data_IF_581891536840
#
_entry.id   IF_581891536840
#
_cell.length_a   1.000
_cell.length_b   1.000
_cell.length_c   1.000
_cell.angle_alpha   90.00
_cell.angle_beta   90.00
_cell.angle_gamma   90.00
#
_symmetry.space_group_name_H-M   'P 1'
#
loop_
_entity.id
_entity.type
_entity.pdbx_description
1 polymer ?
#
# COMPACT_ATOMS: atom_id res chain seq x y z
N UNK A 1 -49.61 -10.34 -4.40
CA UNK A 1 -49.51 -9.70 -5.12
C UNK A 1 -47.60 -9.13 -4.72
N UNK A 2 -46.68 -9.31 -5.34
CA UNK A 2 -45.15 -9.35 -4.94
C UNK A 2 -44.95 -7.57 -4.63
N UNK A 3 -44.57 -7.16 -3.66
CA UNK A 3 -44.82 -5.98 -3.30
C UNK A 3 -43.64 -4.94 -3.99
N UNK A 4 -42.48 -6.06 -4.37
CA UNK A 4 -41.51 -5.86 -5.68
C UNK A 4 -41.68 -5.34 -6.19
N UNK A 5 -42.52 -6.05 -7.53
CA UNK A 5 -43.21 -5.31 -8.67
C UNK A 5 -43.85 -4.61 -8.58
N UNK A 6 -44.63 -3.96 -7.81
CA UNK A 6 -45.66 -2.88 -7.67
C UNK A 6 -44.94 -1.70 -7.32
N UNK A 7 -43.72 -1.74 -6.81
CA UNK A 7 -42.97 -0.40 -6.50
C UNK A 7 -41.39 0.24 -7.28
N UNK A 8 -41.52 -1.12 -8.33
CA UNK A 8 -40.51 -1.06 -9.51
C UNK A 8 -40.28 0.56 -10.13
N UNK A 9 -41.45 1.10 -10.74
CA UNK A 9 -41.68 2.23 -11.03
C UNK A 9 -42.09 3.17 -10.31
N UNK A 10 -41.93 3.71 -9.13
CA UNK A 10 -42.35 4.79 -7.68
C UNK A 10 -41.53 5.33 -8.03
N UNK A 11 -40.23 5.20 -8.55
CA UNK A 11 -38.50 6.07 -8.12
C UNK A 11 -39.05 7.31 -8.77
N UNK A 12 -39.57 8.23 -8.81
CA UNK A 12 -39.12 9.89 -8.93
C UNK A 12 -37.54 9.67 -9.32
N UNK A 13 -37.41 9.74 -10.78
CA UNK A 13 -35.97 9.92 -10.82
C UNK A 13 -36.25 11.45 -10.98
N UNK A 14 -34.73 11.64 -9.96
CA UNK A 14 -34.15 13.26 -9.96
C UNK A 14 -33.96 13.50 -11.94
N UNK A 15 -34.02 14.75 -11.74
CA UNK A 15 -33.86 15.26 -13.36
C UNK A 15 -32.72 14.85 -14.00
N UNK A 16 -32.82 14.58 -15.37
CA UNK A 16 -31.45 14.41 -16.33
C UNK A 16 -30.57 14.23 -15.31
N UNK A 17 -29.97 13.21 -15.00
CA UNK A 17 -28.67 13.20 -14.62
C UNK A 17 -27.46 13.84 -15.17
N UNK A 18 -26.59 14.01 -14.76
CA UNK A 18 -25.35 15.07 -15.76
C UNK A 18 -24.76 13.63 -16.33
N UNK A 19 -24.56 13.56 -17.78
CA UNK A 19 -23.84 12.94 -18.51
C UNK A 19 -22.07 13.68 -19.19
N UNK A 20 -21.18 12.95 -19.19
CA UNK A 20 -20.37 13.04 -19.78
C UNK A 20 -19.69 11.99 -20.27
N UNK A 21 -18.41 12.39 -20.81
CA UNK A 21 -18.08 11.37 -22.09
C UNK A 21 -16.59 10.53 -21.46
N UNK A 22 -16.41 9.30 -20.96
CA UNK A 22 -15.13 8.86 -20.94
C UNK A 22 -14.24 9.19 -22.11
N UNK A 23 -12.45 8.61 -21.79
CA UNK A 23 -11.71 8.99 -22.49
C UNK A 23 -11.84 8.31 -23.98
N UNK A 24 -12.79 7.08 -23.51
CA UNK A 24 -13.30 6.18 -24.93
C UNK A 24 -14.61 6.74 -25.77
N UNK A 25 -15.00 7.79 -25.32
CA UNK A 25 -16.10 8.90 -25.82
C UNK A 25 -17.41 8.06 -25.87
N UNK A 26 -17.31 7.10 -24.30
CA UNK A 26 -18.65 6.33 -23.91
C UNK A 26 -19.54 6.99 -23.30
N UNK A 27 -20.85 7.21 -23.40
CA UNK A 27 -21.73 7.82 -22.55
C UNK A 27 -21.37 7.49 -21.11
N UNK A 28 -21.36 8.30 -20.41
CA UNK A 28 -21.18 7.54 -18.57
C UNK A 28 -21.74 8.95 -17.99
N UNK A 29 -22.82 8.02 -16.77
CA UNK A 29 -23.21 9.34 -15.19
C UNK A 29 -22.18 10.20 -14.79
N UNK A 30 -21.90 10.96 -14.57
CA UNK A 30 -20.93 12.07 -14.21
C UNK A 30 -21.27 11.95 -12.53
N UNK A 31 -22.83 11.96 -11.71
CA UNK A 31 -23.29 11.52 -10.90
C UNK A 31 -24.64 10.63 -11.06
N UNK A 32 -24.75 9.92 -10.28
CA UNK A 32 -25.93 8.70 -10.12
C UNK A 32 -26.79 9.15 -9.10
N UNK A 33 -27.16 10.40 -8.35
CA UNK A 33 -27.76 11.03 -7.12
C UNK A 33 -27.43 10.28 -6.11
N UNK A 34 -26.87 9.11 -6.12
CA UNK A 34 -26.93 8.13 -5.17
C UNK A 34 -24.72 8.16 -4.93
N UNK A 35 -23.97 8.66 -3.23
CA UNK A 35 -22.90 8.66 -3.34
C UNK A 35 -22.30 7.01 -2.98
N UNK A 36 -22.82 6.41 -2.98
CA UNK A 36 -22.70 4.77 -2.18
C UNK A 36 -22.48 4.37 -3.76
N UNK A 37 -23.21 4.53 -4.60
CA UNK A 37 -23.27 4.13 -6.08
C UNK A 37 -22.24 4.91 -6.68
N UNK A 38 -21.78 6.12 -7.01
CA UNK A 38 -21.06 7.27 -7.02
C UNK A 38 -19.72 6.45 -6.40
N UNK A 39 -19.67 6.26 -5.58
CA UNK A 39 -18.30 5.60 -4.80
C UNK A 39 -17.91 4.27 -5.84
N UNK A 40 -19.30 3.53 -5.59
CA UNK A 40 -18.50 2.35 -6.50
C UNK A 40 -18.79 2.24 -7.96
N UNK A 41 -18.71 3.31 -8.86
CA UNK A 41 -18.14 3.20 -10.34
C UNK A 41 -17.15 4.10 -10.56
N UNK A 42 -17.15 5.59 -9.91
CA UNK A 42 -16.16 6.20 -10.07
C UNK A 42 -14.59 5.92 -9.16
N UNK A 43 -14.40 5.22 -8.39
CA UNK A 43 -13.12 4.87 -7.93
C UNK A 43 -12.90 3.54 -9.05
N UNK A 44 -11.67 3.71 -9.64
CA UNK A 44 -10.97 2.90 -10.22
C UNK A 44 -9.38 2.64 -9.87
N UNK A 45 -9.16 1.29 -9.75
CA UNK A 45 -7.90 0.96 -9.18
C UNK A 45 -7.16 1.75 -10.12
N UNK A 46 -5.44 2.18 -9.92
CA UNK A 46 -4.60 2.57 -10.33
C UNK A 46 -4.90 4.12 -10.84
N UNK A 47 -5.82 4.56 -10.66
CA UNK A 47 -6.24 5.86 -11.55
C UNK A 47 -6.85 7.20 -10.30
N UNK A 48 -7.57 6.57 -9.73
CA UNK A 48 -8.36 7.37 -8.40
C UNK A 48 -7.10 8.09 -7.37
N UNK A 49 -6.67 9.18 -7.64
CA UNK A 49 -5.87 9.80 -6.26
C UNK A 49 -6.45 9.33 -4.88
N UNK A 50 -5.97 9.23 -3.94
CA UNK A 50 -5.98 9.20 -2.56
C UNK A 50 -7.44 9.73 -1.72
N UNK A 51 -6.87 11.16 -2.02
CA UNK A 51 -7.78 12.42 -1.83
C UNK A 51 -8.94 11.99 -2.44
N UNK A 52 -9.53 11.69 -3.49
CA UNK A 52 -10.97 11.45 -4.10
C UNK A 52 -11.71 10.10 -3.66
N UNK A 53 -10.52 9.19 -3.46
CA UNK A 53 -11.15 8.61 -2.54
C UNK A 53 -11.77 8.37 -1.11
N UNK A 54 -11.36 9.30 -0.42
CA UNK A 54 -11.51 9.82 0.97
C UNK A 54 -12.73 10.76 0.71
N UNK A 55 -12.30 11.50 0.41
CA UNK A 55 -13.79 12.62 -0.34
C UNK A 55 -15.32 11.90 -0.46
N UNK A 56 -14.96 10.89 -1.53
CA UNK A 56 -15.94 9.85 -2.04
C UNK A 56 -16.69 9.11 -0.95
N UNK A 57 -16.09 8.64 0.12
CA UNK A 57 -16.24 7.89 1.04
C UNK A 57 -16.73 8.68 2.54
N UNK A 58 -16.48 9.75 2.22
CA UNK A 58 -17.23 10.38 2.98
C UNK A 58 -18.94 10.99 2.77
N UNK A 59 -18.99 11.42 1.62
CA UNK A 59 -20.34 11.14 0.97
C UNK A 59 -20.88 9.52 1.13
N UNK A 60 -20.30 8.75 0.80
CA UNK A 60 -21.07 7.39 0.69
C UNK A 60 -21.23 7.35 2.13
N UNK A 61 -20.42 7.59 3.48
CA UNK A 61 -20.49 6.75 4.60
C UNK A 61 -21.61 7.91 5.18
N UNK A 62 -22.08 9.36 4.64
CA UNK A 62 -23.09 10.38 5.09
C UNK A 62 -24.33 10.01 4.39
N UNK A 63 -24.02 9.30 3.50
CA UNK A 63 -25.41 8.86 2.77
C UNK A 63 -25.60 7.16 3.73
N UNK A 64 -25.01 6.66 3.44
CA UNK A 64 -25.35 5.09 4.38
C UNK A 64 -23.76 4.78 5.00
N UNK A 65 -23.57 4.67 6.34
CA UNK A 65 -22.26 4.34 6.84
C UNK A 65 -22.07 2.55 6.58
N UNK A 66 -22.89 1.60 6.74
CA UNK A 66 -23.35 0.13 6.45
C UNK A 66 -22.66 -0.12 5.65
N UNK A 67 -23.45 0.13 3.98
CA UNK A 67 -22.69 0.41 2.80
C UNK A 67 -21.83 0.85 2.61
N UNK A 68 -21.21 2.10 2.86
CA UNK A 68 -19.78 2.43 2.95
C UNK A 68 -18.93 1.75 3.42
N UNK A 69 -18.96 0.71 4.73
CA UNK A 69 -18.24 -0.06 4.86
C UNK A 69 -18.09 -1.50 4.35
N UNK A 70 -19.61 -1.87 3.41
CA UNK A 70 -18.76 -2.78 2.39
C UNK A 70 -18.37 -2.59 1.14
N UNK A 71 -18.94 -0.96 0.09
CA UNK A 71 -17.87 -0.64 -0.21
C UNK A 71 -15.91 -0.85 -0.06
N UNK A 72 -16.08 -0.38 1.37
CA UNK A 72 -14.53 -0.14 1.65
C UNK A 72 -13.86 -1.96 1.57
N UNK A 73 -14.31 -2.87 2.19
CA UNK A 73 -14.60 -4.19 1.93
C UNK A 73 -14.24 -4.72 0.24
N UNK A 74 -15.16 -4.08 -0.30
CA UNK A 74 -15.06 -4.25 -1.86
C UNK A 74 -13.83 -3.73 -2.45
N UNK A 75 -13.05 -2.70 -1.97
CA UNK A 75 -11.74 -2.03 -2.78
C UNK A 75 -10.63 -3.31 -2.31
N UNK A 76 -11.24 -4.09 -1.33
CA UNK A 76 -10.21 -4.85 -1.05
C UNK A 76 -10.10 -6.17 -1.81
N UNK A 77 -11.53 -6.72 -1.61
CA UNK A 77 -11.68 -7.76 -2.87
C UNK A 77 -10.88 -8.45 -3.33
N UNK A 78 -10.05 -9.50 -3.79
CA UNK A 78 -9.38 -9.94 -4.46
C UNK A 78 -10.15 -11.08 -5.70
N UNK A 79 -9.73 -10.61 -7.17
CA UNK A 79 -10.56 -11.18 -8.25
C UNK A 79 -12.21 -11.17 -8.06
N UNK A 80 -12.99 -11.96 -8.06
CA UNK A 80 -14.20 -11.91 -8.44
C UNK A 80 -15.19 -11.85 -7.36
N UNK A 81 -14.55 -11.16 -6.42
CA UNK A 81 -15.59 -10.30 -5.19
C UNK A 81 -15.06 -9.08 -4.90
N UNK A 82 -13.90 -8.36 -5.76
CA UNK A 82 -14.26 -7.28 -5.69
C UNK A 82 -13.13 -6.74 -6.65
N UNK A 83 -12.82 -4.96 -6.14
CA UNK A 83 -11.97 -4.00 -7.51
C UNK A 83 -10.55 -3.88 -7.36
N UNK A 84 -9.92 -5.21 -6.42
CA UNK A 84 -8.44 -5.53 -5.60
C UNK A 84 -7.83 -4.13 -5.96
N UNK A 85 -8.40 -2.77 -5.38
CA UNK A 85 -7.40 -1.31 -5.06
C UNK A 85 -7.24 -1.39 -3.44
N UNK A 86 -5.91 -1.94 -3.83
CA UNK A 86 -4.98 -2.10 -2.87
C UNK A 86 -5.11 -0.63 -1.84
N UNK A 87 -4.41 0.67 -2.81
CA UNK A 87 -3.95 1.85 -2.07
C UNK A 87 -5.53 2.61 -1.68
N UNK A 88 -6.04 2.34 -2.60
CA UNK A 88 -7.71 2.80 -1.70
C UNK A 88 -8.40 2.06 -0.75
N UNK A 89 -7.88 0.97 -0.49
CA UNK A 89 -8.43 0.29 0.54
C UNK A 89 -8.03 1.04 1.78
N UNK A 90 -6.25 1.07 1.86
CA UNK A 90 -5.44 1.69 2.62
C UNK A 90 -5.64 3.33 3.01
N UNK A 91 -6.15 3.76 1.90
CA UNK A 91 -6.72 5.33 2.42
C UNK A 91 -7.92 4.82 2.89
N UNK A 92 -9.07 4.17 2.52
CA UNK A 92 -10.23 4.15 3.40
C UNK A 92 -10.00 3.60 4.64
N UNK A 93 -9.39 2.93 5.05
CA UNK A 93 -8.87 2.36 6.59
C UNK A 93 -8.26 3.79 7.30
N UNK A 94 -7.32 4.29 6.51
CA UNK A 94 -6.57 5.22 7.36
C UNK A 94 -8.05 6.60 7.57
N UNK A 95 -8.40 6.74 6.75
CA UNK A 95 -9.91 7.66 6.49
C UNK A 95 -10.63 7.51 8.01
N UNK A 96 -11.42 6.28 8.02
CA UNK A 96 -12.28 5.31 8.98
C UNK A 96 -11.35 5.33 10.52
N UNK A 97 -9.71 5.09 10.64
CA UNK A 97 -9.29 5.69 11.66
C UNK A 97 -9.79 6.85 11.95
N UNK A 98 -9.26 8.11 11.24
CA UNK A 98 -9.35 9.13 11.62
C UNK A 98 -10.68 10.14 12.20
N UNK A 99 -12.14 9.40 11.59
CA UNK A 99 -13.00 9.72 11.94
C UNK A 99 -14.01 8.99 12.62
N UNK A 100 -13.98 7.42 12.29
CA UNK A 100 -14.66 6.55 12.98
C UNK A 100 -13.90 5.40 13.68
N UNK A 101 -12.86 5.34 14.83
CA UNK A 101 -11.88 4.44 15.10
C UNK A 101 -12.34 3.81 15.98
N UNK A 102 -13.45 3.82 16.59
CA UNK A 102 -14.42 2.65 16.64
C UNK A 102 -15.28 1.68 15.85
N UNK A 103 -15.38 2.38 14.85
CA UNK A 103 -16.13 1.33 13.38
C UNK A 103 -15.10 0.46 12.73
N UNK A 104 -13.80 1.34 12.83
CA UNK A 104 -12.68 0.35 12.33
C UNK A 104 -12.30 -0.62 13.21
N UNK A 105 -12.25 -0.41 14.50
CA UNK A 105 -11.73 -1.44 15.99
C UNK A 105 -12.35 -2.37 15.52
N UNK A 106 -13.99 -2.40 15.72
CA UNK A 106 -15.32 -3.41 15.57
C UNK A 106 -15.03 -4.38 14.42
N UNK A 107 -14.77 -3.47 13.19
CA UNK A 107 -14.67 -4.54 11.73
C UNK A 107 -13.05 -4.94 11.41
N UNK A 108 -11.99 -4.58 12.23
CA UNK A 108 -10.85 -5.38 11.85
C UNK A 108 -10.71 -6.57 11.07
N UNK A 109 -11.73 -7.77 11.96
CA UNK A 109 -11.58 -9.10 11.68
C UNK A 109 -12.44 -9.30 10.30
N UNK A 110 -13.22 -8.57 9.90
CA UNK A 110 -14.41 -8.63 8.70
C UNK A 110 -13.39 -8.39 7.18
N UNK A 111 -12.16 -7.24 7.66
CA UNK A 111 -11.77 -7.14 6.92
C UNK A 111 -10.65 -7.76 6.66
N UNK A 112 -10.40 -8.37 7.71
CA UNK A 112 -8.65 -9.34 7.62
C UNK A 112 -9.39 -10.97 6.48
N UNK A 113 -10.64 -11.03 7.11
CA UNK A 113 -11.51 -12.47 5.83
C UNK A 113 -11.94 -11.85 4.48
N UNK A 114 -12.25 -10.81 4.52
CA UNK A 114 -12.48 -10.28 3.03
C UNK A 114 -11.14 -10.19 2.35
N UNK A 115 -10.29 -9.29 2.94
CA UNK A 115 -9.00 -9.09 1.98
C UNK A 115 -7.65 -10.37 2.51
N UNK A 116 -6.89 -9.27 3.86
CA UNK A 116 -5.90 -10.33 3.69
C UNK A 116 -5.18 -10.25 5.07
N UNK A 117 -4.95 -11.75 6.45
CA UNK A 117 -4.95 -10.99 7.38
C UNK A 117 -3.30 -10.28 7.32
N UNK A 118 -2.41 -9.84 6.13
CA UNK A 118 -1.28 -8.83 5.78
C UNK A 118 -1.99 -7.74 5.77
N UNK A 119 -3.13 -7.32 6.15
CA UNK A 119 -3.40 -6.06 5.79
C UNK A 119 -3.58 -5.26 6.91
N UNK A 120 -4.05 -6.12 8.35
CA UNK A 120 -3.69 -5.25 9.74
C UNK A 120 -2.49 -5.17 9.89
N UNK A 121 -1.52 -5.50 10.02
CA UNK A 121 -0.21 -4.84 10.70
C UNK A 121 0.26 -3.95 9.36
N UNK A 122 -0.15 -3.95 7.85
CA UNK A 122 0.26 -2.86 7.04
C UNK A 122 -0.27 -1.58 7.88
N UNK A 123 -2.43 -1.80 7.56
CA UNK A 123 -2.83 -0.06 8.26
C UNK A 123 -1.64 0.01 9.36
N UNK A 124 -1.53 -0.62 10.41
CA UNK A 124 -0.70 0.58 11.56
C UNK A 124 0.12 0.78 11.33
N UNK A 125 1.22 -0.37 10.06
CA UNK A 125 2.08 0.16 10.10
C UNK A 125 1.95 1.96 8.78
N UNK A 126 1.23 1.81 7.86
CA UNK A 126 0.72 3.28 7.48
C UNK A 126 0.15 4.13 8.31
N UNK A 127 -0.25 3.66 9.71
CA UNK A 127 -0.87 4.75 10.79
C UNK A 127 0.42 5.59 11.36
N UNK A 128 1.36 4.87 11.48
CA UNK A 128 2.75 5.05 12.61
C UNK A 128 3.43 5.96 11.28
N UNK A 129 3.97 5.14 10.24
CA UNK A 129 4.53 6.23 9.13
C UNK A 129 4.22 6.97 8.46
N UNK A 130 3.53 7.05 8.00
CA UNK A 130 2.44 8.02 6.87
C UNK A 130 1.49 6.84 5.79
N UNK A 131 0.59 7.51 5.55
CA UNK A 131 -0.09 6.89 4.38
C UNK A 131 0.74 6.63 3.01
N UNK A 132 1.89 7.48 2.68
CA UNK A 132 2.66 7.19 1.55
C UNK A 132 3.92 6.57 1.44
N UNK A 133 4.19 5.40 3.12
CA UNK A 133 5.16 4.91 3.11
C UNK A 133 5.88 4.20 2.61
N UNK A 134 4.99 3.14 1.45
CA UNK A 134 5.14 2.10 0.31
C UNK A 134 5.54 2.81 -0.63
N UNK A 135 5.06 3.76 -1.03
CA UNK A 135 5.51 4.78 -2.18
C UNK A 135 7.36 5.38 -1.64
N UNK A 136 6.98 5.83 -0.94
CA UNK A 136 8.32 6.35 -0.76
C UNK A 136 9.57 5.50 -0.79
N UNK A 137 9.39 4.38 0.32
CA UNK A 137 10.61 2.84 0.17
C UNK A 137 10.32 2.38 -1.32
N UNK A 138 9.50 2.39 -1.91
CA UNK A 138 9.74 2.13 -3.03
C UNK A 138 10.29 2.90 -3.97
N UNK A 139 10.44 4.32 -4.10
CA UNK A 139 11.36 5.03 -4.77
C UNK A 139 12.78 4.94 -3.92
N UNK A 140 13.17 5.30 -3.25
CA UNK A 140 14.02 5.18 -1.98
C UNK A 140 14.92 4.00 -2.80
N UNK A 141 14.40 2.55 -2.82
CA UNK A 141 15.00 1.22 -3.39
C UNK A 141 15.34 1.25 -4.64
N UNK A 142 14.58 2.06 -5.08
CA UNK A 142 15.00 2.39 -6.70
C UNK A 142 15.93 2.83 -7.35
N UNK A 143 16.54 4.16 -6.26
CA UNK A 143 17.21 5.22 -6.48
C UNK A 143 18.57 4.49 -6.21
N UNK A 144 18.06 3.99 -4.99
CA UNK A 144 19.73 2.96 -4.73
C UNK A 144 20.24 1.94 -5.33
N UNK A 145 18.74 1.42 -6.39
CA UNK A 145 19.76 0.25 -7.70
C UNK A 145 20.00 0.96 -8.57
N UNK A 146 20.01 2.30 -8.84
CA UNK A 146 19.80 3.07 -9.89
C UNK A 146 21.63 3.30 -9.78
N UNK A 147 22.18 3.91 -8.38
CA UNK A 147 23.56 3.87 -8.03
C UNK A 147 24.42 2.34 -8.14
N UNK A 148 23.80 1.71 -8.20
CA UNK A 148 24.88 0.39 -7.49
C UNK A 148 25.12 -0.68 -8.88
N UNK A 149 24.46 -0.37 -9.97
CA UNK A 149 24.06 -1.36 -11.13
C UNK A 149 25.09 -1.05 -12.33
N UNK A 150 25.56 0.58 -12.57
CA UNK A 150 26.56 0.90 -13.99
C UNK A 150 27.56 -0.08 -13.61
N UNK A 151 28.16 -0.37 -12.59
CA UNK A 151 29.94 -0.67 -12.73
C UNK A 151 30.09 -2.20 -13.19
N UNK A 152 29.35 -3.19 -13.12
CA UNK A 152 29.48 -4.78 -13.65
C UNK A 152 29.12 -4.86 -15.02
N UNK A 153 29.42 -3.95 -15.66
CA UNK A 153 29.51 -4.28 -17.37
C UNK A 153 30.67 -5.10 -17.51
N UNK A 154 31.08 -5.85 -17.25
CA UNK A 154 31.75 -7.12 -18.05
C UNK A 154 33.15 -6.52 -18.49
N UNK A 155 33.95 -7.00 -17.97
CA UNK A 155 34.92 -6.83 -17.87
C UNK A 155 35.40 -7.84 -17.95
N UNK A 156 34.98 -8.80 -19.00
CA UNK A 156 34.98 -10.32 -19.31
C UNK A 156 35.62 -10.23 -20.67
N UNK A 157 36.58 -9.77 -21.55
CA UNK A 157 37.72 -9.91 -22.80
C UNK A 157 38.74 -9.53 -22.77
N UNK A 158 39.76 -9.62 -22.95
CA UNK A 158 40.99 -9.37 -24.07
C UNK A 158 42.32 -9.64 -22.30
N UNK A 159 43.02 -10.44 -21.70
CA UNK A 159 44.30 -9.81 -21.83
C UNK A 159 45.44 -10.88 -21.13
N UNK A 160 45.86 -11.99 -21.99
CA UNK A 160 47.46 -12.30 -21.79
C UNK A 160 47.79 -13.24 -20.98
N UNK A 161 48.25 -14.20 -21.11
CA UNK A 161 49.54 -14.46 -20.75
C UNK A 161 50.66 -14.25 -19.34
N UNK A 162 50.74 -15.75 -18.72
CA UNK A 162 52.12 -15.88 -17.97
C UNK A 162 52.11 -14.83 -16.59
N UNK A 163 51.99 -15.61 -15.13
CA UNK A 163 53.02 -15.84 -14.33
C UNK A 163 52.84 -17.09 -13.21
N UNK A 164 53.32 -18.04 -13.55
CA UNK A 164 53.42 -19.12 -12.68
C UNK A 164 54.78 -18.78 -11.36
N UNK A 165 54.74 -17.99 -10.77
CA UNK A 165 55.32 -17.68 -9.00
C UNK A 165 54.98 -17.14 -8.06
N UNK A 166 54.94 -17.70 -6.89
CA UNK A 166 54.35 -17.06 -5.55
C UNK A 166 53.05 -18.17 -5.19
N UNK A 167 52.55 -19.33 -5.15
CA UNK A 167 51.55 -19.79 -4.64
C UNK A 167 51.21 -20.03 -3.56
N UNK A 168 52.43 -19.56 -2.71
CA UNK A 168 52.31 -20.28 -1.07
C UNK A 168 51.99 -19.09 -0.18
N UNK A 169 52.55 -17.80 -0.22
CA UNK A 169 53.06 -16.72 0.40
C UNK A 169 50.61 -16.01 -0.41
N UNK A 170 50.70 -16.21 -1.18
CA UNK A 170 49.15 -15.65 -1.64
C UNK A 170 48.50 -16.31 -1.07
N UNK A 171 48.22 -17.53 -0.38
CA UNK A 171 47.43 -18.23 -0.02
C UNK A 171 47.10 -17.62 1.70
N UNK A 172 48.30 -17.17 2.32
CA UNK A 172 47.93 -16.76 3.87
C UNK A 172 47.39 -15.23 3.53
N UNK A 173 48.13 -14.24 2.70
CA UNK A 173 47.78 -13.28 1.94
C UNK A 173 45.37 -13.71 1.84
N UNK A 174 45.70 -14.44 1.26
CA UNK A 174 44.07 -14.59 0.62
C UNK A 174 43.44 -15.19 1.87
N UNK A 175 43.35 -16.03 2.57
CA UNK A 175 43.17 -16.13 4.13
C UNK A 175 42.76 -15.09 5.05
N UNK A 176 44.45 -13.69 5.35
CA UNK A 176 43.95 -12.69 6.28
C UNK A 176 42.95 -11.96 5.42
N UNK A 177 43.02 -12.20 3.89
CA UNK A 177 41.86 -11.55 3.31
C UNK A 177 40.15 -11.84 3.32
N UNK A 178 40.25 -13.20 3.72
CA UNK A 178 39.13 -13.58 3.94
C UNK A 178 38.39 -13.24 5.05
N UNK A 179 39.53 -13.90 6.50
CA UNK A 179 39.01 -13.42 7.88
C UNK A 179 38.78 -11.64 7.63
N UNK A 180 39.18 -11.14 7.19
CA UNK A 180 39.03 -9.37 7.62
C UNK A 180 37.59 -9.30 6.70
N UNK A 181 37.24 -9.72 5.67
CA UNK A 181 35.76 -9.82 4.65
C UNK A 181 34.85 -10.43 5.85
N UNK A 182 34.62 -11.42 6.47
CA UNK A 182 34.26 -11.84 7.45
C UNK A 182 34.03 -11.31 8.81
N UNK A 183 35.04 -10.74 8.72
CA UNK A 183 34.90 -9.85 10.43
C UNK A 183 34.03 -8.61 9.57
N UNK A 184 34.53 -7.76 8.88
CA UNK A 184 33.77 -6.79 8.43
C UNK A 184 32.27 -7.31 8.08
N UNK A 185 31.49 -8.25 7.54
CA UNK A 185 30.61 -8.83 7.43
C UNK A 185 29.88 -8.90 9.12
N UNK A 186 30.69 -9.65 9.79
CA UNK A 186 29.84 -10.18 10.65
C UNK A 186 29.29 -8.32 11.49
N UNK A 187 30.34 -7.24 11.63
CA UNK A 187 30.14 -5.79 12.21
C UNK A 187 29.06 -5.03 11.52
N UNK A 188 29.49 -5.13 10.41
CA UNK A 188 28.03 -4.68 9.09
C UNK A 188 26.52 -5.31 9.75
N UNK A 189 26.51 -6.52 10.11
CA UNK A 189 25.59 -7.46 10.46
C UNK A 189 25.21 -6.91 11.81
N UNK A 190 25.97 -6.97 12.48
CA UNK A 190 25.80 -6.14 13.76
C UNK A 190 25.02 -4.98 14.01
N UNK A 191 25.88 -3.94 13.60
CA UNK A 191 25.44 -2.73 13.09
C UNK A 191 23.70 -2.60 12.50
N UNK A 192 23.35 -3.41 11.50
CA UNK A 192 22.52 -3.92 11.05
C UNK A 192 21.30 -3.96 11.80
N UNK A 193 21.42 -4.90 12.59
CA UNK A 193 20.50 -5.37 13.81
C UNK A 193 20.32 -4.41 15.14
N UNK A 194 21.57 -3.40 15.50
CA UNK A 194 21.46 -2.32 16.15
C UNK A 194 20.77 -1.18 15.76
N UNK A 195 20.72 -1.16 14.39
CA UNK A 195 19.88 -0.23 13.76
C UNK A 195 18.42 -0.21 13.68
N UNK A 196 18.28 -1.58 13.51
CA UNK A 196 16.88 -2.32 12.88
C UNK A 196 16.09 -2.31 14.50
N UNK A 197 16.70 -2.24 15.75
CA UNK A 197 16.41 -2.81 16.85
C UNK A 197 15.97 -0.75 17.45
N UNK A 198 17.24 0.13 17.03
CA UNK A 198 16.94 1.28 17.75
C UNK A 198 15.04 2.00 16.47
N UNK A 199 15.28 1.52 15.32
CA UNK A 199 14.11 1.94 14.86
C UNK A 199 12.78 1.18 14.58
N UNK A 200 12.99 0.25 15.88
CA UNK A 200 11.59 -0.33 16.83
C UNK A 200 11.22 0.18 18.00
N UNK A 201 12.49 0.59 18.89
CA UNK A 201 12.40 1.53 19.38
C UNK A 201 11.64 3.16 19.07
N UNK A 202 12.05 4.02 18.01
CA UNK A 202 11.73 4.90 17.78
C UNK A 202 10.00 4.97 17.58
N UNK A 203 9.59 3.61 16.66
CA UNK A 203 8.36 3.68 16.23
C UNK A 203 7.28 3.49 17.55
N UNK A 204 7.92 2.29 18.29
CA UNK A 204 7.24 2.44 19.56
C UNK A 204 7.23 3.86 19.88
N UNK A 205 8.21 4.46 20.74
CA UNK A 205 7.97 5.91 21.39
C UNK A 205 7.15 6.96 20.16
N UNK A 206 7.02 6.60 18.85
CA UNK A 206 6.02 7.47 18.18
C UNK A 206 4.50 7.15 18.98
N UNK A 207 4.48 5.91 18.70
CA UNK A 207 3.07 4.97 19.12
C UNK A 207 2.60 5.78 20.82
N UNK A 208 3.10 5.47 21.56
CA UNK A 208 2.82 6.13 23.14
C UNK A 208 2.75 7.84 23.01
N UNK A 209 3.62 8.91 22.04
CA UNK A 209 3.34 9.97 22.09
C UNK A 209 1.58 10.38 21.44
N UNK A 210 1.63 9.26 20.74
CA UNK A 210 0.50 9.89 20.02
C UNK A 210 -1.10 8.98 21.03
N UNK A 211 -0.86 8.22 21.58
CA UNK A 211 -2.17 7.69 21.81
C UNK A 211 -2.21 7.92 23.49
N UNK A 212 -0.78 8.39 24.15
CA UNK A 212 -0.91 8.65 25.26
C UNK A 212 -1.78 9.82 26.03
N UNK A 213 -2.21 10.41 25.02
CA UNK A 213 -3.21 11.71 25.56
C UNK A 213 -4.93 11.02 25.03
N UNK A 214 -5.48 10.27 24.21
CA UNK A 214 -6.39 10.00 24.16
C UNK A 214 -7.13 9.01 25.09
#
# INVERSE_FOLDING_TARGET
MDLIVANYNSTTLPGRLPRGSTVGQSSTFLSSSNPCLDFFFQIVPNTTPSESVAEKLTNAWAHNPLTALKLICNLRGVSDTGKSDREGFFTAAIWLHDHHPESLALNVGVFAEFGSFQDLPEILYRLLEGPDVRKIQKEERLSRKGRGRSGIRWFRRGGGGVRKKKRVESSVMREIRIARAEERSKREKEEAKVLREEKIVAMAKKLIDRYGND
#
